data_IF_775556155880
#
_entry.id   IF_775556155880
#
_cell.length_a   1.000
_cell.length_b   1.000
_cell.length_c   1.000
_cell.angle_alpha   90.00
_cell.angle_beta   90.00
_cell.angle_gamma   90.00
#
_symmetry.space_group_name_H-M   'P 1'
#
loop_
_entity.id
_entity.type
_entity.pdbx_description
1 polymer ?
#
# COMPACT_ATOMS: atom_id res chain seq x y z
N UNK A 1 -12.62 -16.05 -16.17
CA UNK A 1 -14.19 -16.54 -15.62
C UNK A 1 -15.12 -15.26 -15.93
N UNK A 2 -14.78 -14.68 -16.89
CA UNK A 2 -15.52 -13.55 -17.34
C UNK A 2 -16.26 -14.09 -19.09
N UNK A 3 -15.69 -15.20 -19.60
CA UNK A 3 -17.09 -15.85 -20.45
C UNK A 3 -17.79 -16.19 -20.55
N UNK A 4 -19.07 -15.79 -19.03
CA UNK A 4 -20.46 -16.17 -19.12
C UNK A 4 -21.77 -15.23 -18.59
N UNK A 5 -22.03 -14.14 -19.41
CA UNK A 5 -22.61 -13.66 -19.48
C UNK A 5 -22.80 -11.44 -19.41
N UNK A 6 -23.54 -11.17 -20.76
CA UNK A 6 -23.18 -9.47 -20.61
C UNK A 6 -23.44 -8.79 -19.09
N UNK A 7 -24.62 -9.04 -18.56
CA UNK A 7 -24.90 -8.56 -17.73
C UNK A 7 -24.54 -9.34 -15.83
N UNK A 8 -22.96 -10.18 -15.99
CA UNK A 8 -22.41 -9.97 -15.30
C UNK A 8 -20.92 -9.09 -15.62
N UNK A 9 -20.97 -9.23 -16.56
CA UNK A 9 -19.64 -7.89 -16.80
C UNK A 9 -20.04 -6.42 -16.95
N UNK A 10 -20.85 -6.22 -16.85
CA UNK A 10 -21.66 -4.71 -16.62
C UNK A 10 -21.78 -4.70 -14.88
N UNK A 11 -22.03 -5.33 -14.22
CA UNK A 11 -21.87 -5.10 -12.57
C UNK A 11 -20.09 -4.92 -11.90
N UNK A 12 -19.08 -5.93 -12.69
CA UNK A 12 -17.87 -5.49 -12.40
C UNK A 12 -17.23 -4.23 -12.91
N UNK A 13 -17.66 -3.93 -14.48
CA UNK A 13 -17.53 -2.78 -14.21
C UNK A 13 -17.88 -1.05 -13.73
N UNK A 14 -19.45 -1.64 -13.25
CA UNK A 14 -20.06 -0.78 -12.19
C UNK A 14 -19.46 -0.50 -11.16
N UNK A 15 -18.85 -1.72 -10.86
CA UNK A 15 -18.05 -1.90 -9.02
C UNK A 15 -16.62 -1.42 -9.32
N UNK A 16 -15.82 -1.61 -10.46
CA UNK A 16 -14.66 -0.71 -10.83
C UNK A 16 -14.85 1.05 -10.85
N UNK A 17 -15.85 0.89 -11.71
CA UNK A 17 -16.58 2.76 -11.76
C UNK A 17 -16.35 3.70 -10.56
N UNK A 18 -17.10 2.61 -9.60
CA UNK A 18 -17.63 3.23 -8.06
C UNK A 18 -16.56 3.36 -7.64
N UNK A 19 -15.38 2.38 -7.47
CA UNK A 19 -14.44 2.08 -6.25
C UNK A 19 -13.11 3.39 -6.96
N UNK A 20 -12.85 3.56 -8.08
CA UNK A 20 -11.74 4.52 -9.02
C UNK A 20 -12.66 5.69 -8.76
N UNK A 21 -14.03 6.07 -8.64
CA UNK A 21 -14.87 7.43 -8.57
C UNK A 21 -14.49 7.87 -7.02
N UNK A 22 -14.48 6.79 -6.16
CA UNK A 22 -14.45 7.16 -4.84
C UNK A 22 -12.91 7.15 -4.34
N UNK A 23 -12.21 6.64 -4.94
CA UNK A 23 -10.69 7.46 -4.33
C UNK A 23 -10.32 8.12 -5.26
N UNK A 24 -10.72 8.81 -6.20
CA UNK A 24 -10.25 9.82 -7.08
C UNK A 24 -11.54 11.37 -6.56
N UNK A 25 -12.48 11.00 -5.73
CA UNK A 25 -13.05 12.04 -4.56
C UNK A 25 -12.37 11.99 -3.65
N UNK A 26 -11.98 11.07 -2.71
CA UNK A 26 -11.11 11.25 -1.98
C UNK A 26 -10.08 12.33 -1.62
N UNK A 27 -9.65 12.81 -2.69
CA UNK A 27 -8.22 13.16 -3.08
C UNK A 27 -6.98 12.59 -2.64
N UNK A 28 -6.94 11.05 -2.24
CA UNK A 28 -5.84 9.92 -2.17
C UNK A 28 -4.95 9.70 -3.11
N UNK A 29 -3.89 9.97 -3.34
CA UNK A 29 -3.03 9.52 -4.65
C UNK A 29 -2.22 8.03 -3.69
N UNK A 30 -2.37 7.87 -2.92
CA UNK A 30 -1.34 6.53 -2.31
C UNK A 30 -2.28 5.47 -2.69
N UNK A 31 -3.54 5.54 -2.32
CA UNK A 31 -4.46 4.30 -2.59
C UNK A 31 -4.34 4.67 -4.33
N UNK A 32 -4.34 4.96 -5.31
CA UNK A 32 -4.32 5.21 -6.60
C UNK A 32 -2.93 4.41 -7.29
N UNK A 33 -1.67 5.02 -6.88
CA UNK A 33 -0.48 4.60 -6.92
C UNK A 33 -0.70 2.86 -6.66
N UNK A 34 -1.00 2.91 -5.60
CA UNK A 34 -1.17 1.61 -5.01
C UNK A 34 -1.66 0.32 -5.95
N UNK A 35 -3.00 0.57 -6.03
CA UNK A 35 -3.58 0.11 -7.26
C UNK A 35 -3.71 -0.30 -8.51
N UNK A 36 -2.39 0.94 -9.30
CA UNK A 36 -2.43 0.55 -10.15
C UNK A 36 -0.84 -0.37 -10.37
N UNK A 37 0.21 -0.26 -9.33
CA UNK A 37 1.12 -1.04 -9.20
C UNK A 37 1.03 -2.63 -8.77
N UNK A 38 -0.15 -2.49 -8.26
CA UNK A 38 -0.56 -3.87 -7.76
C UNK A 38 -1.63 -4.73 -9.02
N UNK A 39 -2.04 -3.67 -9.50
CA UNK A 39 -3.11 -4.02 -11.06
C UNK A 39 -2.06 -4.63 -12.25
N UNK A 40 -0.78 -4.06 -12.19
CA UNK A 40 0.40 -4.08 -13.06
C UNK A 40 1.24 -6.07 -12.72
N UNK A 41 1.22 -5.87 -10.90
CA UNK A 41 1.48 -7.40 -10.56
C UNK A 41 0.83 -8.53 -10.81
N UNK A 42 -0.45 -8.22 -10.75
CA UNK A 42 -1.85 -9.18 -11.10
C UNK A 42 -1.36 -9.90 -12.45
N UNK A 43 -1.45 -8.83 -13.48
CA UNK A 43 -1.31 -8.80 -14.98
C UNK A 43 0.01 -9.91 -14.91
N UNK A 44 1.15 -9.49 -14.06
CA UNK A 44 2.12 -10.40 -15.08
C UNK A 44 1.91 -11.81 -14.47
N UNK A 45 1.69 -12.07 -13.28
CA UNK A 45 1.48 -13.40 -12.77
C UNK A 45 0.40 -14.10 -13.22
N UNK A 46 -0.44 -13.36 -13.75
CA UNK A 46 -2.04 -13.72 -14.26
C UNK A 46 -1.58 -14.28 -16.03
N UNK A 47 -0.31 -13.72 -16.62
CA UNK A 47 0.18 -13.48 -17.84
C UNK A 47 0.42 -14.79 -17.69
N UNK A 48 1.42 -15.49 -17.00
CA UNK A 48 2.25 -16.64 -17.16
C UNK A 48 1.34 -17.72 -17.18
N UNK A 49 -0.13 -17.91 -17.60
CA UNK A 49 -1.03 -18.21 -17.49
C UNK A 49 -2.02 -18.58 -18.51
N UNK A 50 -2.52 -17.45 -18.72
CA UNK A 50 -3.58 -16.59 -19.51
C UNK A 50 -2.80 -15.35 -20.73
N UNK A 51 -3.33 -15.71 -21.64
CA UNK A 51 -2.29 -14.48 -22.69
C UNK A 51 -3.53 -13.19 -23.16
N UNK A 52 -3.15 -12.28 -22.92
CA UNK A 52 -3.39 -11.05 -24.09
C UNK A 52 -4.64 -10.29 -23.43
N UNK A 53 -5.73 -10.16 -23.06
CA UNK A 53 -6.99 -9.98 -22.44
C UNK A 53 -6.33 -9.15 -21.32
N UNK A 54 -5.30 -9.40 -20.85
CA UNK A 54 -5.34 -8.51 -19.28
C UNK A 54 -4.74 -7.02 -19.88
N UNK A 55 -3.97 -6.77 -21.07
CA UNK A 55 -3.54 -6.02 -21.52
C UNK A 55 -4.79 -4.60 -21.09
N UNK A 56 -5.98 -5.12 -22.22
CA UNK A 56 -6.99 -4.71 -22.55
C UNK A 56 -8.02 -4.01 -21.19
N UNK A 57 -7.83 -4.66 -20.68
CA UNK A 57 -8.74 -4.66 -18.86
C UNK A 57 -7.61 -2.92 -18.35
N UNK A 58 -6.30 -3.54 -18.71
CA UNK A 58 -4.75 -2.55 -18.37
C UNK A 58 -5.84 -1.27 -18.61
N UNK A 59 -5.53 -1.16 -19.54
CA UNK A 59 -5.79 0.17 -21.12
C UNK A 59 -7.12 0.57 -20.19
N UNK A 60 -8.06 -0.09 -20.16
CA UNK A 60 -9.57 0.59 -20.23
C UNK A 60 -9.71 0.99 -18.60
N UNK A 61 -8.88 0.58 -17.31
CA UNK A 61 -8.71 0.88 -16.13
C UNK A 61 -8.48 2.18 -16.14
N UNK A 62 -6.61 2.60 -17.16
CA UNK A 62 -5.86 3.86 -17.10
C UNK A 62 -7.04 4.97 -18.21
N UNK A 63 -7.34 4.04 -18.83
CA UNK A 63 -8.63 5.45 -19.70
C UNK A 63 -9.78 6.01 -19.06
N UNK A 64 -10.39 4.91 -18.03
CA UNK A 64 -11.37 5.48 -16.99
C UNK A 64 -10.87 6.34 -15.99
N UNK A 65 -9.84 6.30 -15.67
CA UNK A 65 -9.05 7.43 -14.34
C UNK A 65 -8.77 8.05 -15.49
N UNK A 66 -7.82 8.35 -16.67
CA UNK A 66 -7.85 9.92 -17.41
C UNK A 66 -9.11 10.75 -17.89
N UNK A 67 -10.12 9.79 -17.79
CA UNK A 67 -11.71 10.41 -18.41
C UNK A 67 -12.01 10.94 -17.72
N UNK A 68 -12.36 9.70 -15.61
CA UNK A 68 -12.55 10.82 -14.57
C UNK A 68 -11.89 11.76 -14.04
N UNK A 69 -10.83 12.02 -14.37
CA UNK A 69 -9.68 13.10 -14.34
C UNK A 69 -10.13 14.67 -15.36
N UNK A 70 -10.62 14.24 -16.40
CA UNK A 70 -10.69 15.43 -17.23
C UNK A 70 -12.11 15.86 -17.61
N UNK A 71 -13.34 15.10 -16.78
CA UNK A 71 -14.33 15.32 -17.15
C UNK A 71 -15.33 15.68 -15.62
N UNK A 72 -14.33 15.36 -14.62
CA UNK A 72 -14.53 15.90 -13.43
C UNK A 72 -14.32 17.64 -12.89
N UNK A 73 -16.03 18.10 -12.70
CA UNK A 73 -15.40 19.18 -11.96
C UNK A 73 -14.02 20.01 -11.48
N UNK A 74 -13.31 20.76 -11.89
CA UNK A 74 -11.78 21.39 -11.18
C UNK A 74 -12.09 21.19 -9.63
N UNK A 75 -13.02 21.50 -9.26
CA UNK A 75 -13.10 21.75 -7.88
C UNK A 75 -13.14 20.09 -7.17
N UNK A 76 -13.66 19.06 -7.61
CA UNK A 76 -12.98 18.37 -7.32
C UNK A 76 -12.02 17.23 -7.30
N UNK A 77 -11.28 17.55 -8.18
CA UNK A 77 -10.03 17.19 -8.71
C UNK A 77 -8.99 18.01 -8.55
N UNK A 78 -8.78 19.45 -7.83
CA UNK A 78 -8.20 20.67 -7.46
C UNK A 78 -7.58 19.82 -6.12
N UNK A 79 -7.91 18.55 -5.09
CA UNK A 79 -7.58 18.13 -4.21
C UNK A 79 -6.30 17.08 -4.56
N UNK A 80 -6.70 17.00 -5.71
CA UNK A 80 -5.94 15.37 -6.60
C UNK A 80 -4.69 16.16 -6.94
N UNK A 81 -5.06 17.51 -7.59
CA UNK A 81 -3.88 18.23 -8.73
C UNK A 81 -3.04 19.14 -7.62
N UNK A 82 -3.34 19.72 -6.15
CA UNK A 82 -2.90 20.62 -5.80
C UNK A 82 -1.91 20.07 -4.63
N UNK A 83 -0.81 20.35 -5.26
CA UNK A 83 0.36 19.83 -3.84
C UNK A 83 0.41 21.09 -3.22
N UNK A 84 -0.25 21.85 -2.95
CA UNK A 84 0.06 23.34 -1.84
C UNK A 84 -1.19 23.26 -0.99
N UNK A 85 -2.23 22.60 -0.97
CA UNK A 85 -3.06 22.46 0.28
C UNK A 85 -2.36 21.79 1.24
N UNK A 86 -1.28 22.39 2.06
CA UNK A 86 -1.08 22.07 3.35
C UNK A 86 -1.81 22.04 4.65
N UNK A 87 -1.50 20.58 5.48
CA UNK A 87 -1.77 20.65 6.93
C UNK A 87 -1.50 21.69 7.68
N UNK A 88 -1.75 22.24 8.48
CA UNK A 88 -1.68 22.70 9.16
C UNK A 88 -0.76 22.02 10.72
N UNK A 89 0.38 23.02 10.70
CA UNK A 89 1.43 21.89 11.50
C UNK A 89 1.65 23.02 12.74
N UNK A 90 1.43 22.07 14.14
CA UNK A 90 1.80 23.25 15.31
C UNK A 90 3.38 23.04 15.86
N UNK A 91 4.35 23.78 15.24
CA UNK A 91 5.89 23.85 15.50
C UNK A 91 6.34 24.30 17.11
N UNK A 92 7.01 24.73 17.32
CA UNK A 92 7.57 25.21 18.88
C UNK A 92 7.64 26.32 18.69
N UNK A 93 7.52 27.14 16.93
CA UNK A 93 7.49 28.31 16.59
C UNK A 93 6.65 28.68 16.24
N UNK A 94 5.38 28.43 16.34
CA UNK A 94 3.60 28.54 16.11
C UNK A 94 3.01 27.74 15.01
N UNK A 95 2.10 28.37 14.38
CA UNK A 95 1.27 27.29 13.57
C UNK A 95 1.37 27.82 12.40
N UNK A 96 2.03 26.66 11.69
CA UNK A 96 2.76 26.71 9.92
C UNK A 96 2.15 25.84 9.12
N UNK A 97 1.35 26.55 8.10
CA UNK A 97 0.73 25.56 6.90
C UNK A 97 1.61 25.32 6.06
N UNK A 98 2.18 23.91 5.93
CA UNK A 98 2.73 22.86 4.81
C UNK A 98 1.77 22.03 4.18
N UNK A 99 2.44 21.94 2.94
CA UNK A 99 1.83 20.92 2.04
C UNK A 99 2.25 19.99 2.44
N UNK A 100 1.25 19.07 2.08
CA UNK A 100 0.92 17.17 2.18
C UNK A 100 2.22 16.87 2.05
N UNK A 101 2.48 17.10 0.81
CA UNK A 101 4.48 16.61 0.84
C UNK A 101 5.06 17.12 1.79
N UNK A 102 5.14 18.36 2.10
CA UNK A 102 6.20 19.41 3.01
C UNK A 102 6.19 18.36 3.95
N UNK A 103 4.75 18.53 4.79
CA UNK A 103 4.46 17.31 6.14
C UNK A 103 5.22 16.62 6.50
N UNK A 104 5.04 15.38 4.96
CA UNK A 104 5.68 13.77 5.15
C UNK A 104 7.51 14.07 4.76
N UNK A 105 7.74 15.03 3.94
CA UNK A 105 9.21 15.21 4.04
C UNK A 105 9.73 15.70 5.63
N UNK A 106 9.22 16.44 6.69
CA UNK A 106 9.56 17.00 7.83
C UNK A 106 9.39 15.81 8.74
N UNK A 107 8.27 14.97 8.81
CA UNK A 107 8.25 14.06 9.72
C UNK A 107 8.91 13.07 9.32
N UNK A 108 9.58 12.30 8.12
CA UNK A 108 10.61 12.02 7.54
C UNK A 108 12.30 11.99 8.39
N UNK A 109 12.32 13.63 8.38
CA UNK A 109 13.49 14.25 8.83
C UNK A 109 13.70 13.77 10.55
N UNK A 110 12.38 14.36 11.15
CA UNK A 110 12.44 14.48 12.16
C UNK A 110 12.24 12.80 12.59
N UNK A 111 11.85 12.12 12.29
CA UNK A 111 11.95 10.42 12.23
C UNK A 111 13.59 10.14 12.48
N UNK A 112 14.42 10.50 11.37
CA UNK A 112 15.85 10.43 11.06
C UNK A 112 16.74 10.88 12.64
N UNK A 113 16.47 12.28 12.62
CA UNK A 113 16.93 12.79 13.64
C UNK A 113 16.58 12.52 15.02
N UNK A 114 15.67 11.93 15.28
CA UNK A 114 15.11 10.75 16.89
C UNK A 114 15.89 9.72 16.74
N UNK A 115 15.96 8.85 15.81
CA UNK A 115 16.37 7.73 14.99
C UNK A 115 17.98 7.60 15.60
N UNK A 116 18.84 8.72 14.86
CA UNK A 116 20.13 9.32 15.16
C UNK A 116 20.82 10.03 16.40
N UNK A 117 19.19 10.14 17.68
CA UNK A 117 19.76 11.17 18.56
C UNK A 117 20.39 10.37 19.99
N UNK A 118 20.41 9.39 19.80
CA UNK A 118 20.98 8.13 20.93
C UNK A 118 21.73 6.90 20.20
N UNK A 119 22.82 6.25 21.11
CA UNK A 119 23.07 5.16 20.60
C UNK A 119 22.02 4.42 20.90
N UNK A 120 21.10 4.29 21.76
CA UNK A 120 19.85 3.37 22.23
C UNK A 120 18.86 3.63 21.35
N UNK A 121 18.21 4.98 20.75
CA UNK A 121 17.67 5.17 19.94
C UNK A 121 17.89 4.79 18.63
N UNK A 122 19.14 4.81 18.11
CA UNK A 122 19.73 3.78 16.88
C UNK A 122 19.28 2.65 16.98
N UNK A 123 19.37 1.94 18.07
CA UNK A 123 19.94 0.57 18.34
C UNK A 123 17.98 -0.02 18.35
N UNK A 124 17.28 0.41 19.46
CA UNK A 124 15.99 -0.45 19.74
C UNK A 124 15.18 0.69 19.53
N UNK A 125 15.38 2.04 18.94
CA UNK A 125 13.81 3.09 19.07
C UNK A 125 13.73 3.36 19.85
N UNK A 126 12.48 4.24 20.34
CA UNK A 126 11.95 5.42 21.08
C UNK A 126 11.14 4.41 21.72
N UNK A 127 10.44 3.13 21.41
CA UNK A 127 9.37 2.67 21.80
C UNK A 127 7.94 2.67 21.00
N UNK A 128 7.32 1.53 20.67
CA UNK A 128 6.22 1.53 20.29
C UNK A 128 4.93 2.67 20.42
N UNK A 129 5.02 3.52 19.16
CA UNK A 129 3.89 4.39 19.36
C UNK A 129 4.70 6.22 19.78
N UNK A 130 5.80 5.82 19.92
CA UNK A 130 7.04 7.10 20.40
C UNK A 130 6.70 7.82 19.43
N UNK A 131 6.94 7.77 18.23
CA UNK A 131 6.75 9.04 17.00
C UNK A 131 5.93 10.35 17.60
N UNK A 132 4.90 10.15 17.68
CA UNK A 132 4.03 11.21 18.57
C UNK A 132 4.11 11.67 19.44
N UNK A 133 5.60 11.61 20.27
CA UNK A 133 5.72 12.21 21.16
C UNK A 133 7.00 13.52 20.94
N UNK A 134 7.67 13.19 19.53
CA UNK A 134 8.59 13.97 19.02
C UNK A 134 7.59 15.65 18.63
N UNK A 135 6.14 15.35 19.45
CA UNK A 135 5.20 16.62 19.06
C UNK A 135 5.15 17.11 20.23
N UNK A 136 5.70 18.48 20.84
CA UNK A 136 5.22 19.02 21.81
C UNK A 136 4.06 19.40 22.41
N UNK A 137 3.26 18.73 23.37
CA UNK A 137 1.83 19.06 23.69
C UNK A 137 0.40 18.41 23.61
N UNK A 138 0.75 17.45 22.78
CA UNK A 138 -0.63 15.74 22.12
C UNK A 138 -0.70 15.07 22.10
N UNK A 139 -1.09 14.03 22.91
CA UNK A 139 -1.74 12.79 22.25
C UNK A 139 -2.32 12.69 21.14
N UNK A 140 -1.59 13.02 19.94
CA UNK A 140 -2.35 13.08 18.91
C UNK A 140 -1.71 11.70 18.21
N UNK A 141 -2.34 10.86 18.11
CA UNK A 141 -1.90 9.69 16.82
C UNK A 141 -1.34 10.14 15.87
N UNK A 142 -0.12 10.52 15.87
CA UNK A 142 0.84 11.25 14.53
C UNK A 142 1.59 9.87 13.98
N UNK A 143 1.53 10.22 12.94
CA UNK A 143 2.47 8.94 12.37
C UNK A 143 3.50 9.57 11.32
N UNK A 144 4.48 9.05 10.99
CA UNK A 144 5.39 9.18 9.66
C UNK A 144 4.71 9.24 8.57
N UNK A 145 3.76 8.56 8.09
CA UNK A 145 3.20 7.87 7.01
C UNK A 145 3.74 7.34 6.10
N UNK A 146 4.47 6.32 6.67
CA UNK A 146 5.41 5.82 5.85
C UNK A 146 6.04 4.33 7.09
N UNK A 147 5.45 3.36 6.71
CA UNK A 147 6.11 2.09 7.63
C UNK A 147 7.84 1.99 8.01
N UNK A 148 8.64 2.48 6.86
CA UNK A 148 9.95 2.03 6.81
C UNK A 148 10.33 3.07 8.09
N UNK A 149 10.31 4.63 8.06
CA UNK A 149 10.37 5.71 9.02
C UNK A 149 9.77 5.35 10.51
N UNK A 150 8.56 4.61 10.20
CA UNK A 150 7.93 4.23 11.69
C UNK A 150 8.89 2.99 12.41
N UNK A 151 8.78 2.21 11.72
CA UNK A 151 9.79 1.02 12.01
C UNK A 151 11.12 1.47 12.85
N UNK A 152 12.12 2.53 11.98
CA UNK A 152 12.92 3.18 12.63
C UNK A 152 13.64 4.29 13.78
N UNK A 153 11.97 4.98 13.82
CA UNK A 153 11.68 5.46 15.23
C UNK A 153 11.50 4.43 16.17
N UNK A 154 10.86 3.50 16.34
CA UNK A 154 9.76 3.01 17.03
C UNK A 154 10.73 1.88 17.50
N UNK A 155 11.38 1.09 16.75
CA UNK A 155 11.77 -0.37 17.10
C UNK A 155 12.93 -0.21 16.90
N UNK A 156 14.00 1.38 16.08
CA UNK A 156 15.61 1.41 15.54
C UNK A 156 15.49 0.51 14.57
N UNK A 157 17.29 0.40 14.46
CA UNK A 157 17.75 -0.87 13.82
C UNK A 157 17.88 -2.18 13.52
N UNK A 158 17.06 -2.79 15.29
CA UNK A 158 16.32 -4.02 15.10
C UNK A 158 15.78 -4.16 15.04
N UNK A 159 14.65 -3.68 14.53
CA UNK A 159 13.26 -3.48 14.10
C UNK A 159 13.22 -3.60 12.92
N UNK A 160 14.19 -2.32 12.36
CA UNK A 160 14.44 -2.18 10.84
C UNK A 160 15.22 -3.62 9.95
N UNK A 161 15.89 -4.24 10.62
CA UNK A 161 16.66 -5.40 10.08
C UNK A 161 15.48 -6.77 10.50
N UNK A 162 14.45 -6.99 11.38
CA UNK A 162 13.40 -7.74 11.55
C UNK A 162 12.29 -7.51 10.64
N UNK A 163 12.21 -6.64 10.29
CA UNK A 163 10.94 -5.91 9.03
C UNK A 163 11.63 -6.41 8.20
N UNK A 164 12.67 -5.83 7.87
CA UNK A 164 13.12 -6.07 6.55
C UNK A 164 13.19 -7.81 6.23
N UNK A 165 13.87 -8.64 7.03
CA UNK A 165 14.38 -10.08 6.82
C UNK A 165 13.02 -10.91 7.05
N UNK A 166 11.61 -10.48 7.72
CA UNK A 166 10.10 -10.68 7.16
C UNK A 166 9.80 -10.80 5.69
N UNK A 167 9.97 -9.34 5.73
CA UNK A 167 9.41 -9.37 4.03
C UNK A 167 9.99 -9.94 2.74
N UNK A 168 11.96 -10.15 2.82
CA UNK A 168 12.08 -10.93 2.48
C UNK A 168 12.07 -12.27 2.28
N UNK A 169 11.65 -12.49 3.64
CA UNK A 169 11.51 -14.31 3.90
C UNK A 169 9.93 -14.97 3.59
N UNK A 170 8.86 -13.51 3.41
CA UNK A 170 7.64 -13.67 3.08
C UNK A 170 7.82 -13.50 1.74
N UNK A 171 8.58 -13.35 0.90
CA UNK A 171 8.49 -13.27 -0.62
C UNK A 171 9.17 -14.65 -1.29
N UNK A 172 10.10 -14.88 -0.72
CA UNK A 172 10.84 -16.28 -0.76
C UNK A 172 10.06 -17.13 -0.73
N UNK A 173 9.02 -17.19 0.13
CA UNK A 173 7.94 -18.43 0.57
C UNK A 173 6.58 -18.37 -0.51
N UNK A 174 6.70 -17.37 -1.05
CA UNK A 174 5.21 -16.29 -1.78
C UNK A 174 6.17 -17.63 -3.44
N UNK A 175 7.16 -16.95 -3.65
CA UNK A 175 8.09 -17.48 -4.89
C UNK A 175 7.96 -18.64 -5.11
N UNK A 176 8.81 -19.41 -4.33
CA UNK A 176 8.81 -20.72 -4.51
C UNK A 176 7.20 -21.85 -4.57
N UNK A 177 6.31 -21.06 -3.79
CA UNK A 177 5.08 -21.26 -4.47
C UNK A 177 4.26 -21.44 -5.51
N UNK A 178 4.88 -20.10 -5.74
CA UNK A 178 4.47 -19.44 -7.68
C UNK A 178 5.08 -20.72 -8.57
N UNK A 179 6.54 -21.06 -7.79
CA UNK A 179 7.53 -21.59 -9.29
C UNK A 179 6.97 -23.33 -9.18
N UNK A 180 6.58 -24.15 -7.76
CA UNK A 180 6.06 -24.81 -7.95
C UNK A 180 4.80 -25.69 -8.46
N UNK A 181 4.03 -24.82 -9.37
CA UNK A 181 3.01 -24.74 -10.25
C UNK A 181 1.89 -24.94 -9.20
N UNK A 182 1.56 -24.73 -8.31
CA UNK A 182 0.74 -24.58 -6.84
C UNK A 182 -0.23 -22.94 -7.12
N UNK A 183 -0.19 -22.01 -8.24
CA UNK A 183 -0.13 -20.83 -8.32
C UNK A 183 -1.58 -20.89 -9.16
N UNK A 184 -2.54 -20.40 -8.46
CA UNK A 184 -3.54 -20.37 -8.81
C UNK A 184 -4.43 -18.76 -9.31
N UNK A 185 -5.06 -18.70 -10.12
CA UNK A 185 -5.56 -16.79 -10.19
C UNK A 185 -5.75 -16.32 -8.84
N UNK A 186 -6.20 -17.62 -7.82
CA UNK A 186 -6.70 -16.58 -6.21
C UNK A 186 -5.00 -16.71 -5.74
N UNK A 187 -4.66 -17.05 -5.96
CA UNK A 187 -2.97 -17.11 -5.19
C UNK A 187 -2.46 -15.50 -5.71
N UNK A 188 -2.71 -14.96 -7.24
CA UNK A 188 -2.23 -14.21 -7.70
C UNK A 188 -3.20 -12.59 -7.93
N UNK A 189 -3.82 -12.71 -7.22
CA UNK A 189 -4.86 -11.82 -6.68
C UNK A 189 -4.79 -11.32 -5.15
N UNK A 190 -4.04 -12.33 -4.48
CA UNK A 190 -3.63 -12.43 -2.91
C UNK A 190 -2.34 -11.80 -2.92
N UNK A 191 -1.41 -12.06 -3.84
CA UNK A 191 -0.01 -11.65 -3.81
C UNK A 191 -0.34 -10.47 -4.48
N UNK A 192 -1.09 -9.90 -5.70
CA UNK A 192 -1.39 -8.91 -6.07
C UNK A 192 -1.61 -7.36 -5.01
N UNK A 193 -2.80 -8.33 -4.31
CA UNK A 193 -3.61 -7.55 -2.85
C UNK A 193 -2.57 -7.35 -1.72
N UNK A 194 -1.47 -8.19 -1.17
CA UNK A 194 -0.63 -7.73 -0.51
C UNK A 194 0.78 -6.53 -1.01
N UNK A 195 0.63 -6.50 -2.51
CA UNK A 195 1.97 -5.62 -2.95
C UNK A 195 0.89 -3.91 -3.02
N UNK A 196 -0.52 -4.50 -2.92
CA UNK A 196 -1.58 -2.70 -3.03
C UNK A 196 -1.47 -2.24 -1.13
N UNK A 197 -1.27 -3.07 -0.81
CA UNK A 197 -1.24 -2.89 0.76
C UNK A 197 0.20 -2.59 1.42
N UNK A 198 0.91 -3.07 0.68
CA UNK A 198 2.33 -2.76 1.12
C UNK A 198 2.54 -1.33 0.58
N UNK A 199 2.14 -1.24 -0.81
CA UNK A 199 2.51 0.39 -1.20
C UNK A 199 1.43 1.11 -0.67
N UNK A 200 0.51 0.91 0.01
CA UNK A 200 -0.05 1.84 0.35
C UNK A 200 0.27 2.02 1.81
N UNK A 201 0.76 1.05 2.22
CA UNK A 201 1.71 1.27 4.01
C UNK A 201 2.76 2.59 3.61
N UNK A 202 3.43 2.61 2.50
CA UNK A 202 4.35 3.90 2.55
C UNK A 202 3.90 5.53 2.46
N UNK A 203 2.27 5.18 2.17
CA UNK A 203 1.53 6.41 2.06
C UNK A 203 0.76 6.91 3.26
N UNK A 204 0.23 5.82 3.75
CA UNK A 204 -0.92 6.12 5.19
C UNK A 204 -0.50 5.17 6.36
N UNK A 205 -1.56 5.46 7.34
CA UNK A 205 -1.45 4.24 7.71
C UNK A 205 -0.28 4.25 9.27
N UNK A 206 -0.77 3.69 10.30
CA UNK A 206 0.56 3.28 11.46
C UNK A 206 0.85 2.00 11.36
N UNK A 207 1.43 1.41 12.01
CA UNK A 207 1.79 -0.21 11.95
C UNK A 207 0.88 -0.84 12.55
N UNK A 208 -0.19 -0.51 13.52
CA UNK A 208 -1.50 -0.90 13.69
C UNK A 208 -2.63 -0.70 12.70
N UNK A 209 -2.44 0.21 11.91
CA UNK A 209 -3.34 0.81 10.84
C UNK A 209 -2.81 -0.26 9.41
N UNK A 210 -1.76 -1.04 9.47
CA UNK A 210 -1.48 -1.73 8.32
C UNK A 210 -1.47 -3.27 8.99
N UNK A 211 -2.53 -3.76 9.86
CA UNK A 211 -3.04 -5.07 10.43
C UNK A 211 -3.33 -5.78 8.99
N UNK A 212 -4.09 -5.31 8.19
CA UNK A 212 -4.61 -5.37 7.07
C UNK A 212 -3.44 -6.10 5.74
N UNK A 213 -2.20 -5.60 5.73
CA UNK A 213 -1.13 -6.18 4.99
C UNK A 213 -0.61 -6.89 6.10
N UNK A 214 -0.19 -7.35 6.91
CA UNK A 214 -0.01 -8.75 7.59
C UNK A 214 -1.01 -9.52 7.37
N UNK A 215 -2.09 -9.27 7.39
CA UNK A 215 -3.39 -10.46 7.15
C UNK A 215 -2.90 -10.83 5.28
N UNK A 216 -2.86 -10.26 4.77
CA UNK A 216 -2.82 -10.51 3.01
C UNK A 216 -1.10 -10.88 2.93
N UNK A 217 0.10 -10.85 3.29
CA UNK A 217 0.90 -11.37 3.53
C UNK A 217 1.02 -12.87 3.92
N UNK A 218 0.32 -13.33 5.13
CA UNK A 218 -0.40 -14.81 5.55
C UNK A 218 -1.04 -15.02 4.18
N UNK A 219 -2.46 -14.86 3.95
CA UNK A 219 -2.86 -15.16 3.07
C UNK A 219 -2.16 -15.75 1.93
N UNK A 220 -1.48 -15.00 1.55
CA UNK A 220 -0.50 -14.65 -0.12
C UNK A 220 0.18 -16.40 0.22
N UNK A 221 1.23 -16.12 1.16
CA UNK A 221 1.97 -17.39 1.90
C UNK A 221 0.78 -18.58 1.65
N UNK A 222 0.18 -18.21 2.35
CA UNK A 222 -1.30 -19.74 2.87
C UNK A 222 -1.75 -20.36 1.20
N UNK A 223 -2.14 -19.21 0.70
CA UNK A 223 -2.93 -19.60 -1.08
C UNK A 223 -1.55 -19.90 -2.06
N UNK A 224 -0.42 -20.31 -1.82
CA UNK A 224 0.74 -20.30 -2.33
C UNK A 224 1.39 -22.05 -2.59
N UNK A 225 0.76 -22.54 -1.09
CA UNK A 225 1.05 -23.90 -0.82
C UNK A 225 -0.05 -24.70 -0.41
N UNK A 226 -1.62 -24.06 -0.35
CA UNK A 226 -2.71 -25.07 -0.16
C UNK A 226 -2.31 -26.52 -1.24
N UNK A 227 -2.09 -26.43 -2.06
CA UNK A 227 -2.04 -27.59 -3.26
C UNK A 227 -1.35 -28.59 -2.93
N UNK A 228 0.06 -28.35 -2.09
CA UNK A 228 0.67 -29.27 -1.24
C UNK A 228 -0.23 -29.98 -0.68
N UNK A 229 -1.00 -29.51 0.16
CA UNK A 229 -1.76 -30.26 1.61
C UNK A 229 -3.01 -30.76 1.07
N UNK A 230 -3.33 -30.96 0.07
CA UNK A 230 -4.69 -31.92 -0.29
C UNK A 230 -4.19 -32.66 -1.38
N UNK A 231 -3.11 -32.71 -2.30
CA UNK A 231 -2.40 -33.75 -2.89
C UNK A 231 -3.18 -33.65 -4.26
N UNK A 232 -3.93 -32.27 -4.63
CA UNK A 232 -4.70 -32.37 -5.90
C UNK A 232 -4.07 -31.73 -7.00
N UNK A 233 -3.22 -31.64 -7.32
CA UNK A 233 -1.63 -31.63 -8.15
C UNK A 233 -0.95 -32.52 -8.80
N UNK A 234 -1.62 -34.00 -9.28
CA UNK A 234 -1.08 -34.89 -9.60
C UNK A 234 -1.80 -36.03 -10.48
N UNK A 235 -2.40 -35.26 -11.55
CA UNK A 235 -2.93 -35.94 -12.58
C UNK A 235 -2.85 -35.08 -14.02
#
# INVERSE_FOLDING_TARGET
LIRNKPSQSLHYFAILFVILLSIILSGSRGPLVSIIIGSIVYAILYERKHSSRIYGYGILAIGTIITLLLLLPESLTQRFFDISQGSVIMTQQGVRRISTIATRFEFWSMSLQAWFSSITSFFIGLGAGSFSSLFIWRDWRWYPHNLFFEIIVELGLIGLVIGILFIIKSYQIINKGIQRGSFTDHSALWVAGTVVMFIAAQFSGDINDNRILWMFIGISIASTHVDNLYGLGAD
#
